data_IF_553244322586
#
_entry.id   IF_553244322586
#
_cell.length_a   1.000
_cell.length_b   1.000
_cell.length_c   1.000
_cell.angle_alpha   90.00
_cell.angle_beta   90.00
_cell.angle_gamma   90.00
#
_symmetry.space_group_name_H-M   'P 1'
#
loop_
_entity.id
_entity.type
_entity.pdbx_description
1 polymer ?
#
# COMPACT_ATOMS: atom_id res chain seq x y z
N UNK A 1 -53.18 24.03 -26.79
CA UNK A 1 -53.75 24.13 -25.77
C UNK A 1 -53.71 23.90 -24.20
N UNK A 2 -52.55 24.73 -23.76
CA UNK A 2 -52.95 25.64 -22.36
C UNK A 2 -54.40 25.47 -21.58
N UNK A 3 -53.41 24.47 -20.70
CA UNK A 3 -54.05 25.10 -19.13
C UNK A 3 -52.53 24.41 -18.44
N UNK A 4 -51.75 24.08 -18.43
CA UNK A 4 -50.49 23.40 -17.52
C UNK A 4 -49.25 23.82 -17.11
N UNK A 5 -49.20 25.35 -17.65
CA UNK A 5 -48.21 25.92 -17.68
C UNK A 5 -48.21 27.30 -17.12
N UNK A 6 -49.59 27.59 -17.07
CA UNK A 6 -50.17 29.12 -16.30
C UNK A 6 -49.60 28.66 -14.52
N UNK A 7 -49.76 27.52 -14.28
CA UNK A 7 -49.98 27.38 -12.42
C UNK A 7 -48.38 27.25 -11.72
N UNK A 8 -47.56 27.53 -12.58
CA UNK A 8 -45.69 27.66 -12.43
C UNK A 8 -45.73 29.13 -12.29
N UNK A 9 -46.28 30.29 -12.81
CA UNK A 9 -46.08 31.43 -13.23
C UNK A 9 -46.27 32.49 -12.03
N UNK A 10 -47.38 31.39 -11.11
CA UNK A 10 -47.86 32.77 -9.84
C UNK A 10 -47.70 32.45 -8.77
N UNK A 11 -47.06 31.09 -8.85
CA UNK A 11 -46.57 31.00 -7.30
C UNK A 11 -44.82 31.34 -6.68
N UNK A 12 -44.76 31.77 -7.58
CA UNK A 12 -42.49 32.21 -7.85
C UNK A 12 -42.49 33.41 -8.14
N UNK A 13 -43.27 34.56 -7.91
CA UNK A 13 -43.25 35.79 -7.81
C UNK A 13 -43.99 36.80 -6.67
N UNK A 14 -44.70 36.23 -6.10
CA UNK A 14 -45.88 37.23 -5.08
C UNK A 14 -45.19 37.07 -3.72
N UNK A 15 -44.59 35.73 -3.29
CA UNK A 15 -43.89 35.69 -1.99
C UNK A 15 -43.06 36.29 -0.93
N UNK A 16 -42.94 37.88 -2.28
CA UNK A 16 -41.83 38.40 -1.63
C UNK A 16 -42.28 39.77 -1.59
N UNK A 17 -43.50 40.10 -0.67
CA UNK A 17 -43.99 41.22 -0.21
C UNK A 17 -45.06 40.69 0.22
N UNK A 18 -44.81 40.91 1.80
CA UNK A 18 -45.64 41.36 2.97
C UNK A 18 -45.30 40.91 4.37
N UNK A 19 -44.49 42.28 4.55
CA UNK A 19 -44.44 42.73 6.32
C UNK A 19 -44.13 41.22 7.50
N UNK A 20 -42.71 41.63 8.40
CA UNK A 20 -43.20 42.28 9.44
C UNK A 20 -41.76 43.31 9.90
N UNK A 21 -41.58 44.25 10.73
CA UNK A 21 -41.41 45.25 10.71
C UNK A 21 -40.76 45.83 11.35
N UNK A 22 -38.85 46.74 11.33
CA UNK A 22 -38.55 47.90 12.42
C UNK A 22 -37.97 47.70 13.23
N UNK A 23 -36.46 47.61 13.41
CA UNK A 23 -35.91 48.15 13.79
C UNK A 23 -34.72 48.81 13.47
N UNK A 24 -34.73 49.93 12.73
CA UNK A 24 -33.63 50.86 12.41
C UNK A 24 -33.38 51.92 14.06
N UNK A 25 -32.16 51.42 14.73
CA UNK A 25 -32.07 53.14 15.74
C UNK A 25 -30.25 53.10 15.46
N UNK A 26 -29.83 54.12 14.82
CA UNK A 26 -28.63 54.89 14.84
C UNK A 26 -27.05 54.42 14.99
N UNK A 27 -26.71 54.75 14.87
CA UNK A 27 -24.93 55.27 14.64
C UNK A 27 -24.38 54.60 13.61
N UNK A 28 -23.39 55.27 12.71
CA UNK A 28 -22.98 56.66 11.84
C UNK A 28 -21.74 56.44 13.14
N UNK A 29 -20.20 56.44 12.62
CA UNK A 29 -19.71 56.79 11.71
C UNK A 29 -17.90 56.07 12.17
N UNK A 30 -17.15 56.40 10.76
CA UNK A 30 -15.76 55.31 10.46
C UNK A 30 -15.05 56.62 11.11
N UNK A 31 -13.93 56.57 10.99
CA UNK A 31 -12.86 55.72 10.01
C UNK A 31 -11.48 55.22 10.53
N UNK A 32 -10.35 54.18 9.72
CA UNK A 32 -8.74 54.26 9.64
C UNK A 32 -8.36 54.77 10.78
N UNK A 33 -7.30 53.64 11.04
CA UNK A 33 -6.05 53.94 11.99
C UNK A 33 -5.39 53.16 11.07
N UNK A 34 -4.37 53.98 10.36
CA UNK A 34 -2.84 53.73 9.88
C UNK A 34 -2.11 53.31 10.92
N UNK A 35 -1.42 52.14 10.66
CA UNK A 35 -0.15 52.06 11.69
C UNK A 35 0.57 51.66 10.38
N UNK A 36 1.08 51.59 9.33
CA UNK A 36 2.49 51.56 8.79
C UNK A 36 3.65 51.72 9.62
N UNK A 37 4.17 50.32 9.63
CA UNK A 37 5.65 50.01 10.29
C UNK A 37 5.80 49.26 9.56
N UNK A 38 7.55 48.87 8.97
CA UNK A 38 8.23 47.72 8.73
C UNK A 38 8.41 46.86 8.03
N UNK A 39 8.41 47.28 7.08
CA UNK A 39 9.28 46.21 5.79
C UNK A 39 10.22 45.76 6.50
N UNK A 40 10.69 45.06 7.25
CA UNK A 40 12.13 44.40 7.47
C UNK A 40 11.98 43.02 6.86
N UNK A 41 12.72 42.94 5.74
CA UNK A 41 13.57 41.71 5.20
C UNK A 41 14.27 41.45 5.81
N UNK A 42 14.09 40.61 6.48
CA UNK A 42 14.29 38.92 7.06
C UNK A 42 14.62 38.09 5.97
N UNK A 43 15.32 38.23 5.65
CA UNK A 43 16.28 37.21 4.67
C UNK A 43 15.35 36.20 4.80
N UNK A 44 15.24 35.37 4.00
CA UNK A 44 14.86 33.92 3.51
C UNK A 44 16.34 32.99 3.93
N UNK A 45 16.52 32.90 5.42
CA UNK A 45 17.40 32.07 5.76
C UNK A 45 16.80 30.37 5.03
N UNK A 46 17.19 30.06 3.92
CA UNK A 46 17.24 28.84 3.23
C UNK A 46 17.92 28.03 4.52
N UNK A 47 16.82 27.36 5.08
CA UNK A 47 16.76 26.12 6.03
C UNK A 47 16.44 25.11 5.28
N UNK A 48 18.46 25.06 4.39
CA UNK A 48 17.72 23.46 3.68
C UNK A 48 17.46 22.43 4.79
N UNK A 49 16.13 21.24 4.44
CA UNK A 49 15.11 20.44 5.47
C UNK A 49 16.47 19.44 5.91
N UNK A 50 16.39 19.55 7.22
CA UNK A 50 17.36 17.74 7.56
C UNK A 50 17.31 17.22 6.75
N UNK A 51 18.80 16.72 5.82
CA UNK A 51 18.86 15.56 4.61
C UNK A 51 17.87 14.17 5.43
N UNK A 52 17.16 13.94 5.03
CA UNK A 52 16.69 12.70 5.74
C UNK A 52 17.59 11.89 4.96
N UNK A 53 18.67 10.84 6.37
CA UNK A 53 19.48 10.04 5.54
C UNK A 53 18.63 9.16 4.54
N UNK A 54 19.29 9.06 3.28
CA UNK A 54 18.84 8.23 2.24
C UNK A 54 18.58 7.14 2.19
N UNK A 55 17.36 6.63 2.30
CA UNK A 55 16.80 5.13 2.36
C UNK A 55 17.89 4.36 1.92
N UNK A 56 19.15 3.82 2.65
CA UNK A 56 19.66 3.03 2.41
C UNK A 56 19.04 1.63 1.58
N UNK A 57 19.06 0.87 0.83
CA UNK A 57 18.36 -0.44 0.21
C UNK A 57 19.26 -1.11 1.45
N UNK A 58 18.45 -1.67 2.22
CA UNK A 58 18.90 -2.42 3.56
C UNK A 58 19.56 -3.72 2.71
N UNK A 59 20.62 -3.91 2.86
CA UNK A 59 21.40 -5.57 2.28
C UNK A 59 20.64 -6.41 2.16
N UNK A 60 20.35 -7.35 1.83
CA UNK A 60 19.23 -8.71 1.96
C UNK A 60 19.95 -8.96 3.11
N UNK A 61 19.02 -8.78 4.14
CA UNK A 61 19.33 -9.15 5.36
C UNK A 61 18.80 -10.43 5.49
N UNK A 62 19.15 -11.53 5.68
CA UNK A 62 19.29 -12.33 6.61
C UNK A 62 18.41 -12.15 7.90
N UNK A 63 17.43 -12.81 7.82
CA UNK A 63 16.01 -12.58 9.74
C UNK A 63 17.46 -12.42 10.48
N UNK A 64 17.67 -10.84 10.80
CA UNK A 64 18.80 -10.75 12.08
C UNK A 64 18.40 -10.30 13.32
N UNK A 65 18.19 -11.35 13.52
CA UNK A 65 18.74 -11.88 14.91
C UNK A 65 18.07 -11.58 16.48
N UNK A 66 17.19 -11.83 16.22
CA UNK A 66 16.08 -11.52 17.96
C UNK A 66 15.03 -12.69 17.41
N UNK A 67 14.40 -12.85 16.51
CA UNK A 67 13.60 -13.77 15.91
C UNK A 67 13.72 -14.18 14.69
N UNK A 68 14.11 -15.59 14.30
CA UNK A 68 14.41 -15.60 12.84
C UNK A 68 12.65 -15.62 12.33
N UNK A 69 12.48 -14.61 11.97
CA UNK A 69 11.04 -14.33 11.35
C UNK A 69 10.27 -15.79 10.37
N UNK A 70 11.56 -16.20 9.59
CA UNK A 70 11.08 -17.41 8.66
C UNK A 70 10.63 -18.60 9.53
N UNK A 71 11.57 -18.92 10.37
CA UNK A 71 11.12 -20.63 11.27
C UNK A 71 9.84 -20.00 12.06
N UNK A 72 9.80 -18.61 12.85
CA UNK A 72 8.37 -17.85 12.82
C UNK A 72 7.25 -18.27 12.30
N UNK A 73 7.17 -17.67 10.92
CA UNK A 73 6.22 -17.91 10.35
C UNK A 73 5.98 -19.66 9.66
N UNK A 74 6.85 -20.31 9.31
CA UNK A 74 6.79 -21.91 9.59
C UNK A 74 6.21 -22.51 10.50
N UNK A 75 6.41 -22.37 11.79
CA UNK A 75 6.30 -22.81 13.36
C UNK A 75 4.71 -21.96 13.32
N UNK A 76 4.39 -21.05 12.90
CA UNK A 76 2.89 -20.49 13.04
C UNK A 76 2.19 -20.77 11.81
N UNK A 77 2.72 -22.44 10.76
CA UNK A 77 1.67 -22.62 9.99
C UNK A 77 1.35 -21.85 8.57
N UNK A 78 2.06 -20.64 8.51
CA UNK A 78 1.76 -19.97 7.26
C UNK A 78 2.63 -20.09 5.99
N UNK A 79 3.71 -20.33 6.26
CA UNK A 79 4.58 -21.03 5.08
C UNK A 79 4.56 -22.84 5.47
N UNK A 80 4.60 -23.53 3.94
CA UNK A 80 4.67 -24.90 4.05
C UNK A 80 5.96 -25.05 4.07
N UNK A 81 6.51 -26.36 4.88
CA UNK A 81 8.36 -26.57 5.16
C UNK A 81 8.18 -27.83 3.53
N UNK A 82 8.13 -27.04 3.00
CA UNK A 82 8.68 -27.68 1.08
C UNK A 82 10.40 -27.72 1.37
N UNK A 83 10.75 -28.86 0.67
CA UNK A 83 12.30 -29.53 0.21
C UNK A 83 12.56 -28.29 -0.69
N UNK A 84 12.24 -27.85 -1.69
CA UNK A 84 12.78 -27.31 -2.55
C UNK A 84 13.03 -25.73 -2.47
N UNK A 85 13.13 -25.44 -1.35
CA UNK A 85 13.47 -23.79 -0.77
C UNK A 85 12.46 -22.61 -1.54
N UNK A 86 11.44 -23.21 -1.85
CA UNK A 86 10.47 -22.25 -2.49
C UNK A 86 9.17 -21.69 -1.42
N UNK A 87 9.09 -20.80 -1.85
CA UNK A 87 7.92 -19.62 -0.88
C UNK A 87 6.98 -19.94 -1.01
N UNK A 88 6.16 -20.98 -0.50
CA UNK A 88 4.75 -21.51 -0.63
C UNK A 88 3.96 -21.37 0.76
N UNK A 89 2.63 -20.88 0.48
CA UNK A 89 1.63 -20.78 1.77
C UNK A 89 1.50 -22.31 2.05
N UNK A 90 0.94 -22.23 3.49
CA UNK A 90 0.41 -23.64 3.55
C UNK A 90 -1.05 -23.60 3.69
N UNK A 91 -1.25 -24.90 2.87
CA UNK A 91 -2.65 -25.05 2.30
C UNK A 91 -3.69 -24.19 3.08
N UNK A 92 -3.67 -24.56 4.56
CA UNK A 92 -4.78 -24.07 5.22
C UNK A 92 -4.44 -22.67 5.62
N UNK A 93 -3.43 -21.67 5.30
CA UNK A 93 -3.61 -20.16 5.22
C UNK A 93 -4.05 -20.05 4.02
N UNK A 94 -3.16 -20.58 2.73
CA UNK A 94 -4.02 -20.05 1.79
C UNK A 94 -5.27 -20.09 1.24
N UNK A 95 -6.13 -21.26 2.11
CA UNK A 95 -7.44 -21.16 2.17
C UNK A 95 -8.13 -19.99 3.00
N UNK A 96 -7.58 -19.87 4.04
CA UNK A 96 -8.25 -19.41 5.11
C UNK A 96 -8.07 -17.54 4.38
N UNK A 97 -6.81 -17.64 4.00
CA UNK A 97 -6.78 -16.15 2.95
C UNK A 97 -7.42 -15.63 2.13
N UNK A 98 -7.58 -16.35 1.08
CA UNK A 98 -8.49 -16.66 -0.37
C UNK A 98 -9.71 -16.20 0.31
N UNK A 99 -9.98 -17.32 0.90
CA UNK A 99 -11.53 -17.14 1.51
C UNK A 99 -11.85 -15.24 2.15
N UNK A 100 -10.92 -14.56 3.26
CA UNK A 100 -11.28 -13.42 3.20
C UNK A 100 -11.40 -12.47 2.30
N UNK A 101 -10.67 -12.65 1.38
CA UNK A 101 -10.03 -11.65 0.05
C UNK A 101 -11.58 -12.04 -0.87
N UNK A 102 -12.22 -13.09 -0.41
CA UNK A 102 -13.66 -13.09 -1.66
C UNK A 102 -14.62 -12.28 -0.58
N UNK A 103 -14.62 -11.94 0.87
CA UNK A 103 -15.67 -11.77 1.78
C UNK A 103 -15.11 -10.55 1.51
N UNK A 104 -14.40 -9.96 1.23
CA UNK A 104 -14.10 -8.55 1.23
C UNK A 104 -14.72 -7.43 0.05
N UNK A 105 -15.66 -6.56 0.74
CA UNK A 105 -16.71 -5.43 0.06
C UNK A 105 -15.97 -4.82 -0.73
N UNK A 106 -16.35 -4.40 -1.86
CA UNK A 106 -16.11 -3.44 -3.32
C UNK A 106 -15.51 -1.81 -2.35
N UNK A 107 -14.93 -1.05 -2.87
CA UNK A 107 -13.87 -0.02 -2.79
C UNK A 107 -14.53 0.91 -2.20
N UNK A 108 -16.06 0.79 -1.93
CA UNK A 108 -16.53 2.23 -1.06
C UNK A 108 -16.69 1.77 0.53
N UNK A 109 -15.95 0.65 0.64
CA UNK A 109 -16.06 -0.12 2.34
C UNK A 109 -14.66 -0.22 2.58
N UNK A 110 -13.41 0.33 1.79
CA UNK A 110 -12.03 -0.08 2.15
C UNK A 110 -11.58 0.60 3.26
N UNK A 111 -12.12 2.21 3.18
CA UNK A 111 -11.82 2.89 4.69
C UNK A 111 -12.69 2.46 5.82
N UNK A 112 -13.61 2.16 5.66
CA UNK A 112 -14.23 0.97 6.80
C UNK A 112 -13.97 -0.04 7.08
N UNK A 113 -13.31 -0.80 6.36
CA UNK A 113 -12.54 -2.19 6.30
C UNK A 113 -10.95 -1.83 7.39
N UNK A 114 -10.43 -1.01 7.00
CA UNK A 114 -9.19 -0.57 7.64
C UNK A 114 -9.22 -0.02 8.33
N UNK A 115 -10.17 0.71 8.77
CA UNK A 115 -10.82 1.45 10.13
C UNK A 115 -10.94 0.25 11.09
N UNK A 116 -11.52 -0.77 10.93
CA UNK A 116 -12.06 -1.97 11.35
C UNK A 116 -10.71 -2.69 11.97
N UNK A 117 -9.64 -2.98 10.89
CA UNK A 117 -8.79 -3.70 11.45
C UNK A 117 -7.79 -2.90 12.32
N UNK A 118 -7.61 -1.11 12.17
CA UNK A 118 -6.85 -0.51 12.90
C UNK A 118 -7.66 -0.45 14.23
N UNK A 119 -8.48 -0.57 14.98
CA UNK A 119 -9.39 -0.31 16.18
C UNK A 119 -9.89 0.65 15.79
N UNK A 120 -9.77 1.70 14.88
CA UNK A 120 -10.49 3.37 14.82
C UNK A 120 -11.50 3.44 14.06
N UNK A 121 -12.38 5.05 14.16
CA UNK A 121 -13.06 5.40 13.83
C UNK A 121 -12.99 6.01 11.97
N UNK A 122 -13.61 5.38 11.62
CA UNK A 122 -13.64 5.67 9.70
C UNK A 122 -13.25 6.62 9.59
N UNK A 123 -13.66 7.92 10.02
CA UNK A 123 -13.34 9.05 9.70
C UNK A 123 -12.13 9.91 10.11
N UNK A 124 -11.59 9.14 10.79
CA UNK A 124 -10.24 9.58 11.20
C UNK A 124 -9.04 8.78 10.00
N UNK A 125 -9.63 8.24 9.11
CA UNK A 125 -8.79 7.47 7.95
C UNK A 125 -9.19 8.15 6.78
N UNK A 126 -7.77 8.61 6.51
CA UNK A 126 -7.96 9.06 5.03
C UNK A 126 -7.15 8.13 4.03
N UNK A 127 -8.43 8.18 2.68
CA UNK A 127 -7.62 7.01 1.64
C UNK A 127 -8.03 8.02 0.52
N UNK A 128 -7.07 7.45 -0.90
CA UNK A 128 -6.64 8.49 -1.79
C UNK A 128 -5.77 7.59 -2.59
N UNK A 129 -5.34 8.34 -3.81
CA UNK A 129 -4.38 7.79 -5.23
C UNK A 129 -4.17 9.06 -5.25
N UNK A 130 -2.59 8.63 -5.20
CA UNK A 130 -1.65 9.23 -6.06
C UNK A 130 -0.68 8.91 -6.71
N UNK A 131 0.59 9.46 -7.24
CA UNK A 131 1.36 8.87 -8.49
C UNK A 131 2.26 7.21 -7.87
N UNK A 132 2.10 6.96 -6.80
CA UNK A 132 2.46 5.61 -6.13
C UNK A 132 1.40 5.05 -5.94
N UNK A 133 0.44 4.97 -6.09
CA UNK A 133 -1.09 4.29 -5.72
C UNK A 133 -1.62 4.47 -4.65
N UNK A 134 -2.63 3.06 -4.30
CA UNK A 134 -3.10 3.74 -3.28
C UNK A 134 -2.96 4.16 -1.80
N UNK A 135 -2.68 5.13 -1.10
CA UNK A 135 -2.50 5.72 0.33
C UNK A 135 -3.56 5.50 1.60
N UNK A 136 -3.02 5.29 2.33
CA UNK A 136 -3.93 5.43 3.93
C UNK A 136 -3.30 6.60 4.91
N UNK A 137 -3.92 7.21 5.17
CA UNK A 137 -3.27 8.02 6.83
C UNK A 137 -4.20 8.08 7.83
N UNK A 138 -3.82 7.90 9.06
CA UNK A 138 -4.35 7.95 10.59
C UNK A 138 -4.00 9.57 10.85
N UNK A 139 -5.20 10.46 11.13
CA UNK A 139 -4.56 11.90 11.53
C UNK A 139 -3.72 12.51 10.99
N UNK A 140 -2.14 12.58 11.08
CA UNK A 140 -0.63 13.01 10.02
C UNK A 140 -0.17 12.15 10.14
N UNK A 141 -0.21 10.87 10.11
CA UNK A 141 0.29 9.46 9.86
C UNK A 141 0.62 8.69 9.45
N UNK A 142 1.16 8.05 8.17
CA UNK A 142 0.62 7.27 7.05
C UNK A 142 0.63 5.93 7.75
N UNK A 143 -0.27 5.34 7.02
CA UNK A 143 -0.64 3.97 7.80
C UNK A 143 0.08 3.11 6.84
N UNK A 144 -0.22 3.32 5.29
CA UNK A 144 0.51 2.43 4.26
C UNK A 144 0.17 3.11 2.76
N UNK A 145 0.90 2.39 1.83
CA UNK A 145 0.83 2.79 0.32
C UNK A 145 1.34 1.32 0.11
N UNK A 146 0.42 1.60 -1.17
CA UNK A 146 0.05 -0.13 -2.04
C UNK A 146 -0.07 0.65 -3.78
N UNK A 147 1.00 -0.17 -4.31
CA UNK A 147 1.18 0.03 -5.75
C UNK A 147 -1.06 0.43 -6.63
N UNK A 148 -1.36 -0.81 -6.09
CA UNK A 148 -2.85 -1.41 -6.59
C UNK A 148 -4.08 -1.34 -5.31
N UNK A 149 -5.17 -1.25 -5.35
CA UNK A 149 -6.30 -1.75 -4.52
C UNK A 149 -6.21 -3.64 -4.66
N UNK A 150 -5.62 -4.14 -5.14
CA UNK A 150 -5.21 -6.06 -4.87
C UNK A 150 -4.50 -5.87 -3.82
N UNK A 151 -3.22 -5.25 -4.12
CA UNK A 151 -2.11 -4.84 -2.85
C UNK A 151 -2.60 -4.87 -1.59
N UNK A 152 -3.53 -3.84 -1.80
CA UNK A 152 -4.39 -3.54 -0.47
C UNK A 152 -5.14 -4.62 0.40
N UNK A 153 -5.91 -4.78 -0.35
CA UNK A 153 -7.07 -6.29 -0.05
C UNK A 153 -5.90 -7.36 0.30
N UNK A 154 -5.09 -7.74 -0.18
CA UNK A 154 -4.41 -8.59 0.13
C UNK A 154 -3.68 -8.28 1.41
N UNK A 155 -3.14 -7.28 1.46
CA UNK A 155 -2.46 -6.79 3.20
C UNK A 155 -3.76 -6.78 4.48
N UNK A 156 -4.41 -6.49 3.76
CA UNK A 156 -5.79 -6.13 4.30
C UNK A 156 -6.17 -7.56 5.54
N UNK A 157 -6.11 -8.44 4.73
CA UNK A 157 -6.83 -9.80 4.56
C UNK A 157 -6.17 -10.56 5.19
N UNK A 158 -4.44 -10.13 4.87
CA UNK A 158 -3.37 -11.23 4.98
C UNK A 158 -3.22 -11.18 6.96
N UNK A 159 -3.26 -9.49 7.56
CA UNK A 159 -3.19 -9.24 8.84
C UNK A 159 -4.52 -9.46 9.62
N UNK A 160 -5.55 -9.34 8.89
CA UNK A 160 -6.86 -10.17 9.57
C UNK A 160 -6.72 -11.77 9.59
N UNK A 161 -6.39 -12.60 8.87
CA UNK A 161 -6.02 -13.82 8.83
C UNK A 161 -4.69 -13.54 10.11
N UNK A 162 -3.49 -13.45 9.98
CA UNK A 162 -2.65 -13.38 10.44
C UNK A 162 -2.74 -13.76 12.25
N UNK A 163 -3.93 -12.43 12.48
CA UNK A 163 -4.20 -12.61 14.32
C UNK A 163 -4.42 -14.12 14.85
N UNK A 164 -5.38 -14.96 13.64
CA UNK A 164 -5.47 -16.15 14.25
C UNK A 164 -3.91 -17.30 14.88
N UNK A 165 -3.25 -17.24 13.54
CA UNK A 165 -1.66 -17.61 13.42
C UNK A 165 -0.82 -17.07 14.65
N UNK A 166 -0.92 -16.02 14.34
CA UNK A 166 0.45 -15.38 14.69
C UNK A 166 0.37 -13.96 15.63
N UNK A 167 -0.35 -14.06 16.68
CA UNK A 167 -1.06 -12.65 17.94
C UNK A 167 0.21 -11.66 18.40
N UNK A 168 1.14 -12.46 17.93
CA UNK A 168 2.41 -11.56 17.97
C UNK A 168 2.83 -10.40 16.99
N UNK A 169 2.14 -10.76 15.91
CA UNK A 169 1.94 -9.35 14.67
C UNK A 169 1.94 -7.70 15.14
N UNK A 170 1.72 -6.99 16.37
CA UNK A 170 1.58 -6.01 16.16
C UNK A 170 3.10 -5.66 17.14
N UNK A 171 4.02 -7.19 17.48
CA UNK A 171 5.18 -6.31 18.36
C UNK A 171 6.08 -6.40 17.29
N UNK A 172 6.10 -6.83 15.66
CA UNK A 172 7.01 -6.60 14.46
C UNK A 172 7.25 -5.27 14.47
N UNK A 173 8.48 -5.35 14.14
CA UNK A 173 8.63 -4.03 13.65
C UNK A 173 8.04 -3.50 11.99
N UNK A 174 8.17 -2.50 11.60
CA UNK A 174 7.23 -2.50 10.76
C UNK A 174 7.71 -2.47 9.40
N UNK A 175 9.55 -2.56 9.49
CA UNK A 175 9.83 -3.25 8.35
C UNK A 175 9.70 -4.84 8.14
N UNK A 176 9.68 -5.38 9.28
CA UNK A 176 9.34 -6.81 9.33
C UNK A 176 7.90 -6.75 9.04
N UNK A 177 6.47 -6.24 9.50
CA UNK A 177 5.63 -6.35 8.68
C UNK A 177 5.63 -6.01 7.47
N UNK A 178 6.30 -5.04 6.70
CA UNK A 178 6.31 -4.98 4.96
C UNK A 178 6.78 -5.97 4.37
N UNK A 179 7.91 -6.83 4.74
CA UNK A 179 8.44 -7.68 4.47
C UNK A 179 7.63 -9.13 4.48
N UNK A 180 6.93 -9.70 5.80
CA UNK A 180 5.47 -10.28 5.57
C UNK A 180 4.72 -10.11 4.65
N UNK A 181 4.21 -9.27 4.88
CA UNK A 181 3.05 -8.68 3.57
C UNK A 181 3.71 -8.82 2.20
N UNK A 182 4.69 -8.35 2.06
CA UNK A 182 5.55 -8.44 0.26
C UNK A 182 5.90 -10.03 0.18
N UNK A 183 6.61 -10.91 0.78
CA UNK A 183 6.50 -12.06 0.56
C UNK A 183 5.27 -13.00 0.40
N UNK A 184 4.07 -12.45 1.18
CA UNK A 184 2.78 -13.23 0.97
C UNK A 184 2.44 -12.81 -0.21
N UNK A 185 2.60 -11.76 -0.77
CA UNK A 185 1.98 -11.36 -2.23
C UNK A 185 2.69 -12.01 -3.29
N UNK A 186 3.74 -12.38 -3.36
CA UNK A 186 4.55 -13.11 -4.08
C UNK A 186 3.99 -14.20 -4.34
N UNK A 187 3.55 -15.12 -3.05
CA UNK A 187 2.79 -16.26 -3.40
C UNK A 187 1.28 -16.17 -3.64
N UNK A 188 0.46 -15.03 -4.02
CA UNK A 188 -0.62 -15.18 -4.83
C UNK A 188 -0.93 -15.47 -6.27
N UNK A 189 -1.44 -16.50 -6.52
CA UNK A 189 -1.73 -17.26 -7.57
C UNK A 189 -2.72 -16.40 -8.46
N UNK A 190 -4.13 -15.94 -7.79
CA UNK A 190 -5.40 -15.02 -8.36
C UNK A 190 -5.22 -14.02 -7.46
N UNK A 191 -5.66 -13.06 -8.29
CA UNK A 191 -5.99 -11.55 -7.73
C UNK A 191 -7.26 -11.26 -6.75
N UNK A 192 -7.09 -10.68 -6.27
CA UNK A 192 -7.54 -10.32 -5.16
C UNK A 192 -9.16 -9.48 -5.17
N UNK A 193 -9.08 -9.05 -6.57
CA UNK A 193 -10.02 -8.07 -6.81
C UNK A 193 -10.69 -8.38 -7.51
N UNK A 194 -10.08 -9.47 -9.03
CA UNK A 194 -10.69 -9.76 -10.15
C UNK A 194 -10.78 -11.32 -10.54
N UNK A 195 -10.01 -12.54 -9.85
CA UNK A 195 -9.94 -13.44 -9.77
C UNK A 195 -9.03 -13.71 -10.74
N UNK A 196 -8.39 -12.47 -11.50
CA UNK A 196 -7.35 -12.98 -12.73
C UNK A 196 -6.28 -13.63 -12.48
N UNK A 197 -5.41 -14.42 -12.90
CA UNK A 197 -4.19 -15.25 -12.73
C UNK A 197 -3.32 -14.16 -12.58
N UNK A 198 -1.93 -13.90 -11.16
CA UNK A 198 -0.98 -13.41 -10.81
C UNK A 198 0.28 -13.73 -11.01
N UNK A 199 1.10 -13.22 -12.03
CA UNK A 199 2.16 -13.76 -12.75
C UNK A 199 2.98 -12.97 -11.79
N UNK A 200 4.60 -13.95 -11.41
CA UNK A 200 5.31 -13.38 -11.01
C UNK A 200 6.56 -13.26 -11.23
N UNK A 201 7.59 -12.49 -12.17
CA UNK A 201 8.52 -12.17 -12.93
C UNK A 201 9.62 -11.62 -12.78
N UNK A 202 10.76 -12.32 -12.53
CA UNK A 202 12.56 -11.79 -12.04
C UNK A 202 13.04 -11.46 -13.49
N UNK A 203 13.28 -9.39 -12.89
CA UNK A 203 14.03 -9.50 -14.14
C UNK A 203 15.88 -9.12 -13.49
N UNK A 204 16.90 -9.31 -13.93
CA UNK A 204 18.27 -8.99 -13.64
C UNK A 204 18.42 -7.37 -13.90
N UNK A 205 18.38 -6.37 -13.14
CA UNK A 205 18.42 -5.22 -13.37
C UNK A 205 20.10 -4.25 -13.12
N UNK A 206 20.97 -5.21 -12.91
CA UNK A 206 22.46 -4.93 -12.70
C UNK A 206 23.21 -6.42 -11.95
N UNK A 207 24.29 -6.05 -12.45
CA UNK A 207 25.32 -7.09 -11.62
C UNK A 207 26.54 -5.75 -11.87
N UNK A 208 27.33 -5.51 -10.88
CA UNK A 208 28.56 -4.42 -10.86
C UNK A 208 29.48 -5.50 -9.96
N UNK A 209 30.75 -5.52 -10.06
CA UNK A 209 31.50 -6.64 -9.79
C UNK A 209 31.99 -5.93 -7.92
N UNK A 210 31.07 -4.97 -7.46
CA UNK A 210 31.01 -4.70 -6.35
C UNK A 210 30.18 -4.60 -5.66
N UNK A 211 28.53 -4.84 -6.35
CA UNK A 211 27.33 -4.66 -5.72
C UNK A 211 26.37 -5.74 -5.66
N UNK A 212 27.35 -7.23 -6.11
CA UNK A 212 26.07 -7.74 -6.32
C UNK A 212 25.45 -8.04 -7.49
N UNK A 213 24.59 -9.13 -8.06
CA UNK A 213 23.56 -9.08 -8.90
C UNK A 213 22.37 -9.13 -7.73
N UNK A 214 21.28 -7.93 -8.42
CA UNK A 214 20.60 -7.39 -8.46
C UNK A 214 19.03 -7.55 -9.55
N UNK A 215 17.93 -8.07 -8.64
CA UNK A 215 17.05 -8.36 -9.56
C UNK A 215 15.78 -7.82 -8.79
N UNK A 216 15.20 -7.25 -9.92
CA UNK A 216 13.95 -6.68 -9.93
C UNK A 216 12.23 -7.81 -9.94
N UNK A 217 11.69 -8.17 -8.68
CA UNK A 217 10.94 -9.11 -8.47
C UNK A 217 9.30 -8.31 -8.48
N UNK A 218 8.66 -8.40 -9.64
CA UNK A 218 7.68 -8.22 -9.61
C UNK A 218 6.21 -9.41 -9.44
N UNK A 219 5.06 -8.47 -9.29
CA UNK A 219 3.92 -9.44 -9.54
C UNK A 219 2.80 -8.86 -9.55
N UNK A 220 2.12 -9.28 -10.96
CA UNK A 220 1.06 -8.35 -11.80
C UNK A 220 -0.40 -9.17 -12.20
N UNK A 221 -1.33 -8.56 -12.17
CA UNK A 221 -2.16 -9.49 -12.34
C UNK A 221 -2.57 -9.46 -13.61
N UNK A 222 -2.61 -10.66 -14.41
CA UNK A 222 -3.23 -10.84 -16.27
C UNK A 222 -4.52 -9.88 -16.64
N UNK A 223 -4.97 -10.02 -15.37
CA UNK A 223 -6.83 -9.97 -16.21
C UNK A 223 -7.32 -8.48 -15.64
N UNK A 224 -6.36 -7.89 -14.44
CA UNK A 224 -6.81 -6.43 -14.64
C UNK A 224 -5.66 -5.49 -14.36
N UNK A 225 -4.06 -5.84 -14.65
CA UNK A 225 -3.00 -5.14 -14.84
C UNK A 225 -2.45 -4.71 -13.69
N UNK A 226 -3.56 -5.21 -12.19
CA UNK A 226 -2.95 -4.58 -11.12
C UNK A 226 -1.60 -4.91 -10.56
N UNK A 227 -0.55 -4.17 -9.83
CA UNK A 227 0.75 -4.70 -9.22
C UNK A 227 0.24 -4.50 -8.15
N UNK A 228 0.99 -6.11 -7.26
CA UNK A 228 0.85 -6.32 -6.37
C UNK A 228 2.27 -6.71 -5.51
N UNK A 229 2.85 -6.52 -6.35
CA UNK A 229 4.38 -6.30 -5.94
C UNK A 229 5.99 -6.58 -7.08
N UNK A 230 6.39 -4.76 -6.23
CA UNK A 230 7.41 -4.31 -6.99
C UNK A 230 8.80 -3.90 -6.48
N UNK A 231 9.74 -4.77 -6.56
CA UNK A 231 11.11 -4.29 -5.66
C UNK A 231 12.24 -4.58 -6.12
N UNK A 232 13.40 -4.26 -5.87
CA UNK A 232 14.55 -4.73 -6.42
C UNK A 232 14.90 -5.22 -5.03
N UNK A 233 15.59 -7.15 -5.03
CA UNK A 233 16.02 -7.71 -4.14
C UNK A 233 17.41 -8.07 -4.17
N UNK A 234 18.52 -7.85 -3.67
CA UNK A 234 20.13 -8.21 -3.84
C UNK A 234 20.04 -9.86 -3.57
N UNK A 235 20.61 -10.69 -4.89
CA UNK A 235 21.06 -12.13 -4.66
C UNK A 235 22.20 -12.17 -3.27
N UNK A 236 21.97 -12.98 -2.57
CA UNK A 236 23.03 -13.65 -1.64
C UNK A 236 23.71 -14.19 -2.61
N UNK A 237 25.00 -14.74 -2.39
CA UNK A 237 25.79 -15.29 -3.10
C UNK A 237 26.10 -16.76 -2.77
N UNK A 238 24.87 -17.56 -1.86
CA UNK A 238 24.45 -18.79 -1.48
C UNK A 238 23.73 -19.71 -2.69
N UNK A 239 23.39 -19.08 -3.50
CA UNK A 239 22.51 -19.65 -4.40
C UNK A 239 23.25 -20.14 -5.36
N UNK A 240 24.70 -19.98 -5.93
CA UNK A 240 25.55 -20.08 -7.19
C UNK A 240 25.88 -21.39 -7.13
N UNK A 241 26.31 -22.55 -6.32
CA UNK A 241 26.35 -23.75 -6.50
C UNK A 241 25.31 -24.89 -6.50
N UNK A 242 25.11 -24.87 -8.23
CA UNK A 242 23.94 -25.45 -8.62
C UNK A 242 23.58 -24.98 -9.85
N UNK A 243 24.61 -24.51 -11.07
CA UNK A 243 24.83 -25.65 -12.30
C UNK A 243 25.64 -24.98 -13.46
N UNK A 244 26.78 -25.44 -13.61
CA UNK A 244 27.69 -25.57 -14.00
C UNK A 244 28.97 -26.67 -14.02
N UNK A 245 28.43 -28.04 -14.26
CA UNK A 245 29.11 -28.46 -14.86
C UNK A 245 28.80 -30.00 -15.54
N UNK A 246 29.11 -30.04 -16.57
CA UNK A 246 29.09 -31.56 -17.56
C UNK A 246 28.67 -30.34 -19.01
N UNK A 247 30.02 -30.02 -19.54
CA UNK A 247 30.74 -29.85 -20.84
C UNK A 247 32.03 -30.37 -21.17
N UNK A 248 31.75 -32.01 -21.97
CA UNK A 248 33.14 -32.35 -22.37
C UNK A 248 33.36 -33.60 -22.38
N UNK A 249 33.44 -34.18 -22.79
CA UNK A 249 34.38 -35.05 -23.95
C UNK A 249 33.60 -34.98 -25.26
N UNK A 250 34.03 -34.77 -26.50
CA UNK A 250 33.93 -35.25 -28.04
C UNK A 250 34.37 -36.28 -28.17
N UNK A 251 34.08 -37.96 -28.44
CA UNK A 251 34.56 -38.93 -29.57
C UNK A 251 35.10 -38.20 -30.51
N UNK A 252 36.60 -38.20 -30.74
CA UNK A 252 37.06 -38.35 -32.22
C UNK A 252 36.72 -39.92 -32.19
N UNK A 253 36.68 -40.16 -33.76
CA UNK A 253 37.07 -41.10 -34.33
C UNK A 253 38.11 -41.66 -35.10
N UNK A 254 38.78 -43.00 -35.08
CA UNK A 254 39.66 -43.37 -35.36
C UNK A 254 39.85 -45.13 -35.48
N UNK A 255 39.16 -45.78 -36.28
CA UNK A 255 39.80 -46.98 -37.02
C UNK A 255 39.88 -48.49 -35.96
#
# INVERSE_FOLDING_TARGET
>A
MFPLLLLTFVCGTLGWLVWVPYGVFLGVLPPVVVFGVAFVELSSTSSSPPMLPSARPSPPLSLDGRVDLTAALHGAGVFATDADDSLSLSPQFADDWRTRMLETEGRSRDREALAGLLGVDPDRVEMGWNERGLFARLDRGTVGQWASRAAFVADLTAVATFRRYYPEWWRLSTADRNRVLGALRLCLRTCPTCDGAVTVETEQVGSSERDGTKRRVSATCRGCDASLFDGVVEQSAAEQSGSDEGAGVHPQNTR
#
